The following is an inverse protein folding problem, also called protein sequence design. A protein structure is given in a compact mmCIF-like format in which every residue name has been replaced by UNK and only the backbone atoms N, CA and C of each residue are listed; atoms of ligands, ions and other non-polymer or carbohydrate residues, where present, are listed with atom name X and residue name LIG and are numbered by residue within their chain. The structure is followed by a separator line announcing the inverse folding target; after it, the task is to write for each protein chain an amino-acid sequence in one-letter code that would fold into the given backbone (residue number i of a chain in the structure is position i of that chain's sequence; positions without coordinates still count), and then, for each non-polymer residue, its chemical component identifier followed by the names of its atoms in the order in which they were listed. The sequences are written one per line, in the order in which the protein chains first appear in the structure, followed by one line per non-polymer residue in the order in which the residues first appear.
data_IF_439675737655
#
_entry.id   IF_439675737655
#
_cell.length_a   1.000
_cell.length_b   1.000
_cell.length_c   1.000
_cell.angle_alpha   90.00
_cell.angle_beta   90.00
_cell.angle_gamma   90.00
#
_symmetry.space_group_name_H-M   'P 1'
#
loop_
_entity.id
_entity.type
_entity.pdbx_description
1 polymer ?
#
# COMPACT_ATOMS: atom_id res chain seq x y z
N UNK A 1 -70.40 -17.43 11.12
CA UNK A 1 -69.50 -18.47 10.55
C UNK A 1 -68.57 -18.13 9.84
N UNK A 2 -67.27 -19.16 10.00
CA UNK A 2 -65.98 -18.60 9.65
C UNK A 2 -65.77 -19.06 8.53
N UNK A 3 -64.55 -17.73 8.22
CA UNK A 3 -63.02 -18.70 7.29
C UNK A 3 -61.94 -17.17 6.88
N UNK A 4 -61.45 -17.30 7.32
CA UNK A 4 -60.07 -16.98 7.91
C UNK A 4 -59.45 -16.42 6.20
N UNK A 5 -58.49 -15.18 6.77
CA UNK A 5 -56.62 -15.95 5.76
C UNK A 5 -57.10 -15.13 4.38
N UNK A 6 -55.88 -14.24 4.03
CA UNK A 6 -54.17 -13.99 4.99
C UNK A 6 -53.77 -12.33 4.50
N UNK A 7 -53.11 -11.89 5.36
CA UNK A 7 -52.63 -10.65 5.97
C UNK A 7 -50.98 -10.80 4.98
N UNK A 8 -51.00 -10.40 3.98
CA UNK A 8 -49.94 -9.99 3.46
C UNK A 8 -48.56 -9.37 3.88
N UNK A 9 -47.93 -9.83 5.59
CA UNK A 9 -47.54 -8.99 5.69
C UNK A 9 -45.73 -9.18 5.30
N UNK A 10 -45.82 -7.97 4.09
CA UNK A 10 -44.23 -8.02 3.37
C UNK A 10 -43.26 -7.14 4.77
N UNK A 11 -42.68 -7.56 5.49
CA UNK A 11 -41.94 -7.30 6.10
C UNK A 11 -40.59 -7.00 5.19
N UNK A 12 -40.41 -5.70 4.66
CA UNK A 12 -39.07 -5.20 4.78
C UNK A 12 -38.21 -5.57 5.22
N UNK A 13 -36.97 -6.69 4.74
CA UNK A 13 -35.87 -6.21 5.38
C UNK A 13 -35.17 -4.99 5.01
N UNK A 14 -35.20 -4.18 5.39
CA UNK A 14 -34.19 -2.99 4.90
C UNK A 14 -33.18 -3.41 5.41
N UNK A 15 -31.89 -3.88 4.35
CA UNK A 15 -30.74 -3.72 5.14
C UNK A 15 -30.01 -2.96 5.60
N UNK A 16 -29.90 -3.16 6.57
CA UNK A 16 -29.51 -2.46 7.56
C UNK A 16 -27.60 -2.41 7.41
N UNK A 17 -27.25 -1.82 6.28
CA UNK A 17 -26.05 -1.43 5.56
C UNK A 17 -25.66 -0.13 7.24
N UNK A 18 -24.63 -0.63 8.04
CA UNK A 18 -24.09 0.49 8.57
C UNK A 18 -23.66 0.87 8.00
N UNK A 19 -24.05 2.39 7.65
CA UNK A 19 -23.01 3.56 6.92
C UNK A 19 -22.50 3.77 8.09
N UNK A 20 -21.21 3.38 8.30
CA UNK A 20 -20.16 3.82 8.85
C UNK A 20 -20.15 5.01 8.44
N UNK A 21 -20.74 5.93 9.70
CA UNK A 21 -20.74 7.52 9.37
C UNK A 21 -19.30 7.94 10.01
N UNK A 22 -18.69 8.73 9.23
CA UNK A 22 -17.63 8.74 9.53
C UNK A 22 -17.57 9.80 10.58
N UNK A 23 -16.75 9.78 11.57
CA UNK A 23 -17.33 10.41 13.47
C UNK A 23 -16.72 11.69 13.01
N UNK A 24 -17.92 12.75 13.01
CA UNK A 24 -16.89 14.19 13.53
C UNK A 24 -16.37 14.54 14.31
N UNK A 25 -15.09 15.19 14.15
CA UNK A 25 -14.43 15.75 15.56
C UNK A 25 -15.10 16.24 15.99
N UNK A 26 -15.14 15.92 17.70
CA UNK A 26 -16.02 16.94 18.32
C UNK A 26 -15.25 18.71 18.64
N UNK A 27 -16.60 19.58 18.96
CA UNK A 27 -16.78 20.84 18.92
C UNK A 27 -15.04 21.33 19.95
N UNK A 28 -14.51 22.15 19.75
CA UNK A 28 -13.60 22.44 20.77
C UNK A 28 -12.03 21.72 20.30
N UNK A 29 -12.15 20.78 19.62
CA UNK A 29 -11.13 20.21 19.14
C UNK A 29 -9.83 20.14 18.32
N UNK A 30 -8.60 20.55 18.83
CA UNK A 30 -7.69 21.56 17.56
C UNK A 30 -6.95 20.65 17.16
N UNK A 31 -6.50 20.08 15.95
CA UNK A 31 -5.40 19.35 15.61
C UNK A 31 -3.75 19.95 15.97
N UNK A 32 -3.32 19.31 16.18
CA UNK A 32 -1.59 19.82 16.71
C UNK A 32 -0.11 19.40 15.97
N UNK A 33 -0.64 18.43 15.68
CA UNK A 33 0.41 17.35 14.69
C UNK A 33 -0.19 16.54 13.69
N UNK A 34 0.41 16.20 13.18
CA UNK A 34 0.44 15.30 11.84
C UNK A 34 1.85 14.49 11.56
N UNK A 35 1.47 12.84 11.50
CA UNK A 35 2.76 11.90 10.96
C UNK A 35 2.09 11.14 10.11
N UNK A 36 2.55 10.80 8.82
CA UNK A 36 2.06 10.44 8.11
C UNK A 36 3.24 9.08 7.32
N UNK A 37 2.57 7.97 8.15
CA UNK A 37 3.51 6.59 7.68
C UNK A 37 3.16 6.37 6.10
N UNK A 38 3.61 6.92 5.05
CA UNK A 38 3.22 6.48 3.41
C UNK A 38 4.36 5.32 2.82
N UNK A 39 3.14 4.65 2.39
CA UNK A 39 3.76 3.61 1.40
C UNK A 39 3.95 4.06 0.03
N UNK A 40 5.01 4.08 -1.10
CA UNK A 40 5.18 4.88 -2.05
C UNK A 40 4.01 3.93 -2.80
N UNK A 41 3.98 5.21 -4.29
CA UNK A 41 2.23 4.78 -4.81
C UNK A 41 2.95 4.07 -6.29
N UNK A 42 2.33 3.47 -7.06
CA UNK A 42 1.93 2.83 -8.35
C UNK A 42 3.31 2.73 -8.67
N UNK A 43 4.13 1.32 -8.63
CA UNK A 43 5.60 0.97 -9.34
C UNK A 43 5.52 -0.32 -10.51
N UNK A 44 6.28 -0.28 -11.24
CA UNK A 44 6.57 -1.71 -11.70
C UNK A 44 6.91 -2.64 -10.99
N UNK A 45 6.69 -3.84 -11.05
CA UNK A 45 7.24 -5.24 -11.16
C UNK A 45 8.80 -5.99 -10.89
N UNK A 46 8.75 -6.36 -10.02
CA UNK A 46 10.30 -7.07 -9.98
C UNK A 46 10.11 -9.04 -10.75
N UNK A 47 9.93 -8.64 -12.41
CA UNK A 47 8.80 -9.60 -12.76
C UNK A 47 9.67 -10.40 -13.82
N UNK A 48 11.02 -9.82 -13.98
CA UNK A 48 12.35 -10.26 -15.55
C UNK A 48 12.89 -10.61 -14.62
N UNK A 49 14.03 -11.69 -15.86
CA UNK A 49 15.43 -12.10 -15.66
C UNK A 49 15.50 -13.29 -14.94
N UNK A 50 14.87 -13.70 -14.77
CA UNK A 50 14.87 -15.27 -13.80
C UNK A 50 13.97 -15.16 -12.75
N UNK A 51 12.87 -14.37 -12.47
CA UNK A 51 12.36 -14.04 -11.30
C UNK A 51 11.41 -15.37 -11.29
N UNK A 52 10.95 -15.47 -10.04
CA UNK A 52 10.05 -16.38 -9.50
C UNK A 52 8.64 -15.97 -10.38
N UNK A 53 8.72 -14.75 -10.58
CA UNK A 53 7.17 -14.40 -11.36
C UNK A 53 7.44 -14.95 -12.68
N UNK A 54 8.40 -14.51 -13.31
CA UNK A 54 8.93 -15.12 -14.64
C UNK A 54 8.65 -17.08 -14.99
N UNK A 55 9.36 -17.56 -13.81
CA UNK A 55 9.21 -19.08 -13.60
C UNK A 55 7.63 -19.48 -13.40
N UNK A 56 6.97 -18.25 -12.64
CA UNK A 56 5.74 -19.55 -12.19
C UNK A 56 4.55 -19.38 -13.25
N UNK A 57 4.75 -18.86 -14.57
CA UNK A 57 3.59 -18.81 -15.63
C UNK A 57 4.69 -19.52 -16.97
N UNK A 58 3.52 -20.18 -18.00
CA UNK A 58 4.21 -19.75 -18.89
C UNK A 58 4.15 -18.58 -20.34
N UNK A 59 2.95 -17.73 -19.38
CA UNK A 59 2.74 -16.37 -20.05
C UNK A 59 3.78 -15.54 -19.82
N UNK A 60 3.81 -14.53 -21.01
CA UNK A 60 4.61 -13.50 -20.95
C UNK A 60 3.90 -12.06 -20.11
N UNK A 61 4.51 -12.10 -19.41
CA UNK A 61 4.60 -11.01 -18.86
C UNK A 61 4.12 -9.41 -19.27
N UNK A 62 3.72 -8.27 -18.95
CA UNK A 62 3.40 -6.54 -19.89
C UNK A 62 4.20 -6.33 -19.47
N UNK A 63 4.84 -5.43 -20.27
CA UNK A 63 5.56 -4.12 -20.35
C UNK A 63 5.69 -3.55 -19.58
N UNK A 64 6.53 -2.69 -19.07
CA UNK A 64 6.73 -1.44 -18.25
C UNK A 64 7.39 -0.65 -18.79
N UNK A 65 6.85 1.04 -19.43
CA UNK A 65 8.18 2.35 -19.65
C UNK A 65 8.75 2.79 -18.60
N UNK A 66 9.11 1.75 -17.14
CA UNK A 66 9.75 2.22 -16.20
C UNK A 66 10.84 1.09 -15.71
N UNK A 67 12.01 1.26 -15.35
CA UNK A 67 12.71 0.04 -14.84
C UNK A 67 11.91 -0.45 -13.87
N UNK A 68 12.28 -1.90 -13.49
CA UNK A 68 11.77 -2.67 -12.04
C UNK A 68 11.51 -1.83 -11.15
N UNK A 69 10.72 -2.08 -10.07
CA UNK A 69 10.80 -1.36 -8.70
C UNK A 69 10.64 0.07 -9.11
N UNK A 70 10.52 0.87 -9.97
CA UNK A 70 10.48 2.34 -10.00
C UNK A 70 8.96 2.98 -10.00
N UNK A 71 9.04 4.05 -9.29
CA UNK A 71 8.04 5.09 -9.42
C UNK A 71 7.34 4.71 -11.14
N UNK A 72 5.98 4.48 -11.67
CA UNK A 72 5.32 4.98 -12.85
C UNK A 72 5.06 6.43 -12.97
N UNK A 73 5.00 7.16 -14.04
CA UNK A 73 4.49 8.29 -14.16
C UNK A 73 3.23 8.63 -13.66
N UNK A 74 1.89 7.75 -14.02
CA UNK A 74 1.20 7.12 -13.21
C UNK A 74 1.06 7.30 -11.59
N UNK A 75 1.96 6.79 -11.11
CA UNK A 75 2.00 6.49 -9.62
C UNK A 75 2.07 8.40 -9.30
N UNK A 76 3.29 8.56 -9.92
CA UNK A 76 3.60 10.01 -9.87
C UNK A 76 1.87 11.21 -9.66
N UNK A 77 1.67 11.28 -10.88
CA UNK A 77 -0.12 11.81 -11.01
C UNK A 77 -0.89 11.22 -9.73
N UNK A 78 -1.38 10.18 -9.35
CA UNK A 78 -1.62 9.88 -8.27
C UNK A 78 -1.72 10.23 -6.64
N UNK A 79 -0.29 10.23 -6.91
CA UNK A 79 0.49 11.18 -5.74
C UNK A 79 0.24 12.17 -5.56
N UNK A 80 0.17 13.33 -6.85
CA UNK A 80 -0.17 14.74 -6.54
C UNK A 80 -1.15 14.22 -6.38
N UNK A 81 -2.58 13.98 -6.46
CA UNK A 81 -3.93 14.11 -6.02
C UNK A 81 -3.87 13.62 -4.62
N UNK A 82 -3.34 12.61 -4.54
CA UNK A 82 -3.13 12.67 -2.51
C UNK A 82 -2.54 13.60 -2.14
N UNK A 83 -1.39 14.49 -2.17
CA UNK A 83 -0.72 15.94 -1.70
C UNK A 83 -1.80 16.65 -1.77
N UNK A 84 -2.94 16.85 -2.77
CA UNK A 84 -3.68 17.66 -2.85
C UNK A 84 -4.72 17.67 -1.86
N UNK A 85 -5.13 16.35 -1.81
CA UNK A 85 -6.70 16.08 -0.90
C UNK A 85 -5.78 16.13 0.48
N UNK A 86 -4.79 16.05 1.13
CA UNK A 86 -4.14 16.28 2.21
C UNK A 86 -3.88 17.44 2.43
N UNK A 87 -3.70 18.55 1.45
CA UNK A 87 -3.42 20.06 1.69
C UNK A 87 -4.90 20.57 1.78
N UNK A 88 -6.09 20.24 1.19
CA UNK A 88 -7.01 20.50 1.95
C UNK A 88 -7.61 20.52 3.20
N UNK A 89 -7.52 18.85 3.39
CA UNK A 89 -7.93 18.57 5.03
C UNK A 89 -6.88 19.06 6.16
N UNK A 90 -5.57 19.46 5.42
CA UNK A 90 -4.77 20.01 6.74
C UNK A 90 -4.95 21.49 6.58
N UNK A 91 -5.42 22.03 5.55
CA UNK A 91 -6.23 23.44 5.37
C UNK A 91 -7.57 23.27 6.08
N UNK A 92 -8.61 22.65 6.20
CA UNK A 92 -9.93 22.74 7.04
C UNK A 92 -9.48 22.38 8.36
N UNK A 93 -8.55 21.80 9.10
CA UNK A 93 -7.89 21.50 10.20
C UNK A 93 -7.19 23.02 11.02
N UNK A 94 -7.09 23.83 10.15
CA UNK A 94 -6.54 24.80 10.50
C UNK A 94 -4.31 24.81 10.60
N UNK A 95 -3.84 23.61 10.02
CA UNK A 95 -2.77 23.24 10.10
C UNK A 95 -2.00 24.13 9.49
N UNK A 96 -2.55 24.54 8.15
CA UNK A 96 -2.07 25.43 7.13
C UNK A 96 -2.89 26.38 6.54
N UNK A 97 -2.76 26.99 5.62
CA UNK A 97 -3.58 28.20 5.07
C UNK A 97 -3.78 27.74 3.70
N UNK A 98 -5.38 27.82 2.57
CA UNK A 98 -5.49 27.19 1.44
C UNK A 98 -4.45 28.59 0.73
N UNK A 99 -3.72 28.04 -0.40
CA UNK A 99 -3.37 28.96 -1.07
C UNK A 99 -1.92 29.85 -1.12
N UNK A 100 -1.77 29.56 0.07
CA UNK A 100 -0.21 30.08 0.83
C UNK A 100 0.50 28.87 1.25
N UNK A 101 2.04 29.37 0.70
CA UNK A 101 2.84 28.21 0.76
C UNK A 101 3.17 28.14 2.52
N UNK A 102 2.91 26.98 3.14
CA UNK A 102 3.42 27.31 4.76
C UNK A 102 4.77 27.70 5.19
N UNK A 103 4.99 28.20 6.60
CA UNK A 103 6.04 28.83 6.84
C UNK A 103 7.38 27.65 7.24
N UNK A 104 8.70 28.10 6.88
CA UNK A 104 9.47 27.15 6.68
C UNK A 104 9.13 26.26 8.23
N UNK A 105 9.93 24.85 8.21
CA UNK A 105 9.70 23.73 9.38
C UNK A 105 8.45 23.44 9.71
N UNK A 106 7.46 23.79 8.81
CA UNK A 106 5.94 23.34 9.30
C UNK A 106 5.97 21.98 8.61
N UNK A 107 6.45 21.89 7.49
CA UNK A 107 6.22 20.11 6.32
C UNK A 107 7.67 19.64 6.39
N UNK A 108 7.73 18.87 6.93
CA UNK A 108 8.87 17.98 6.74
C UNK A 108 8.63 16.51 5.80
N UNK A 109 9.31 16.46 5.07
CA UNK A 109 9.17 15.54 4.20
C UNK A 109 10.58 14.44 4.18
N UNK A 110 10.48 12.96 4.67
CA UNK A 110 11.57 12.55 5.09
C UNK A 110 10.95 10.92 4.29
N UNK A 111 12.32 10.28 3.26
CA UNK A 111 11.96 9.23 2.37
C UNK A 111 13.55 8.31 2.72
N UNK A 112 12.86 7.15 2.61
CA UNK A 112 13.57 5.74 2.11
C UNK A 112 14.72 6.39 1.05
N UNK A 113 15.98 5.70 0.88
CA UNK A 113 17.14 6.29 -0.60
C UNK A 113 16.52 5.49 -1.48
N UNK A 114 15.11 5.27 -1.99
CA UNK A 114 14.77 3.95 -3.27
C UNK A 114 14.12 5.23 -3.73
N UNK A 115 14.46 5.29 -5.47
CA UNK A 115 14.08 5.95 -6.74
C UNK A 115 12.34 5.85 -6.09
N UNK A 116 11.73 4.83 -5.78
CA UNK A 116 9.85 4.88 -5.64
C UNK A 116 10.06 5.13 -4.62
N UNK A 117 10.42 5.37 -3.11
CA UNK A 117 9.96 6.22 -2.35
C UNK A 117 10.22 8.14 -2.46
N UNK A 118 11.49 8.21 -2.91
CA UNK A 118 12.12 9.93 -2.87
C UNK A 118 10.71 10.32 -4.05
N UNK A 119 10.86 10.01 -5.09
CA UNK A 119 9.62 10.13 -6.27
C UNK A 119 8.18 10.60 -5.37
N UNK A 120 8.17 9.61 -4.75
CA UNK A 120 6.38 9.46 -4.59
C UNK A 120 6.37 10.39 -3.47
N UNK A 121 7.25 10.95 -2.64
CA UNK A 121 7.03 11.77 -1.81
C UNK A 121 7.63 13.61 -2.21
N UNK A 122 7.96 13.45 -3.83
CA UNK A 122 8.50 14.59 -4.45
C UNK A 122 7.14 14.76 -4.74
N UNK A 123 6.47 13.99 -5.49
CA UNK A 123 4.79 14.31 -5.92
C UNK A 123 3.72 14.51 -5.19
N UNK A 124 4.00 14.03 -3.90
CA UNK A 124 2.80 14.33 -2.46
C UNK A 124 3.44 15.90 -2.26
N UNK A 125 4.49 16.15 -2.35
CA UNK A 125 4.92 17.38 -1.75
C UNK A 125 4.12 18.48 -2.69
N UNK A 126 4.70 18.38 -4.01
CA UNK A 126 4.12 19.27 -5.19
C UNK A 126 2.67 19.34 -5.46
N UNK A 127 1.93 17.98 -4.94
CA UNK A 127 0.41 18.08 -4.97
C UNK A 127 0.33 18.84 -4.00
N UNK A 128 0.59 18.70 -2.85
CA UNK A 128 0.19 19.21 -1.36
C UNK A 128 0.43 20.98 -1.32
N UNK A 129 1.55 21.28 -2.20
CA UNK A 129 2.34 22.44 -1.58
C UNK A 129 2.76 23.33 -3.10
N UNK A 130 1.82 23.21 -4.12
CA UNK A 130 2.55 23.43 -5.72
C UNK A 130 3.26 25.05 -5.16
N UNK A 131 4.93 24.97 -5.81
CA UNK A 131 5.25 26.17 -5.57
C UNK A 131 6.17 26.18 -4.88
N UNK A 132 5.77 25.79 -3.82
CA UNK A 132 7.03 26.05 -2.42
C UNK A 132 8.28 25.12 -2.52
N UNK A 133 8.60 25.82 -1.96
CA UNK A 133 10.22 25.41 -1.30
C UNK A 133 10.60 24.48 -0.44
N UNK A 134 9.88 22.86 0.02
CA UNK A 134 9.44 21.74 0.72
C UNK A 134 10.50 21.12 0.25
N UNK A 135 11.73 20.51 0.50
CA UNK A 135 12.53 19.70 0.15
C UNK A 135 12.32 18.12 0.51
N UNK A 136 12.82 17.45 -0.12
CA UNK A 136 12.40 16.14 0.51
C UNK A 136 13.74 15.30 0.87
N UNK A 137 13.66 14.83 2.01
CA UNK A 137 15.04 14.43 2.53
C UNK A 137 15.06 13.17 2.60
N UNK A 138 16.41 12.87 2.54
CA UNK A 138 16.60 11.04 2.17
C UNK A 138 18.41 10.90 2.25
N UNK A 139 18.43 9.59 3.00
CA UNK A 139 20.32 9.62 3.17
C UNK A 139 20.76 9.95 1.58
N UNK A 140 22.24 10.50 1.97
CA UNK A 140 22.77 10.68 1.05
C UNK A 140 22.72 10.07 -0.28
N UNK A 141 23.40 8.60 -0.24
CA UNK A 141 23.91 7.88 -0.88
C UNK A 141 22.15 7.10 -1.29
N UNK A 142 22.11 7.50 -2.54
CA UNK A 142 20.64 6.77 -3.28
C UNK A 142 20.72 5.27 -3.89
N UNK A 143 19.66 4.89 -3.88
CA UNK A 143 19.81 3.30 -4.05
C UNK A 143 19.93 2.35 -3.23
N UNK A 144 20.28 2.75 -1.97
CA UNK A 144 20.97 1.85 -0.86
C UNK A 144 19.72 2.05 -0.15
N UNK A 145 18.92 1.29 1.13
CA UNK A 145 18.20 0.86 1.66
C UNK A 145 18.72 1.97 3.19
N UNK A 146 17.86 3.03 4.08
CA UNK A 146 18.09 3.77 4.77
C UNK A 146 17.84 2.96 5.98
N UNK A 147 18.35 2.60 7.33
CA UNK A 147 17.96 1.82 8.37
C UNK A 147 16.79 2.26 8.95
N UNK A 148 16.33 3.45 8.95
CA UNK A 148 14.80 3.75 9.74
C UNK A 148 14.06 3.11 9.12
N UNK A 149 14.07 2.69 7.76
CA UNK A 149 13.13 2.14 7.08
C UNK A 149 13.56 0.81 6.55
N UNK A 150 14.25 0.30 6.87
CA UNK A 150 15.13 -1.35 6.21
C UNK A 150 14.56 -2.23 7.50
N UNK A 151 13.49 -3.22 6.99
CA UNK A 151 12.96 -3.95 7.94
C UNK A 151 13.77 -5.43 7.91
N UNK A 152 14.80 -5.30 8.36
CA UNK A 152 16.18 -6.34 8.63
C UNK A 152 16.01 -6.92 10.04
N UNK A 153 16.43 -7.81 9.95
CA UNK A 153 16.56 -8.34 11.75
C UNK A 153 18.24 -7.85 11.88
N UNK A 154 18.17 -7.23 13.20
CA UNK A 154 19.18 -6.72 13.56
C UNK A 154 19.90 -7.66 15.04
N UNK A 155 19.33 -8.27 15.29
CA UNK A 155 19.33 -9.16 16.92
C UNK A 155 20.06 -10.89 15.90
N UNK A 156 21.26 -10.96 15.86
CA UNK A 156 21.74 -11.90 15.03
C UNK A 156 22.39 -13.31 15.88
N UNK A 157 21.19 -13.44 17.12
CA UNK A 157 21.12 -14.39 17.95
C UNK A 157 20.76 -15.69 17.47
N UNK A 158 21.21 -16.93 17.46
CA UNK A 158 20.26 -17.78 17.18
C UNK A 158 19.14 -18.36 17.39
N UNK A 159 19.38 -18.17 18.57
CA UNK A 159 17.63 -17.72 19.80
C UNK A 159 16.65 -17.08 19.39
N UNK A 160 16.95 -15.65 19.03
CA UNK A 160 16.12 -14.77 18.13
C UNK A 160 15.96 -15.02 16.34
N UNK A 161 16.77 -16.00 16.14
CA UNK A 161 16.08 -16.67 14.83
C UNK A 161 15.52 -17.69 14.73
N UNK A 162 15.67 -18.41 15.81
CA UNK A 162 14.57 -19.68 15.73
C UNK A 162 13.25 -19.25 15.90
N UNK A 163 13.33 -18.27 16.87
CA UNK A 163 11.70 -17.92 17.71
C UNK A 163 10.60 -16.79 16.15
N UNK A 164 11.83 -16.45 15.53
CA UNK A 164 11.12 -15.22 14.23
C UNK A 164 10.88 -16.55 13.39
N UNK A 165 11.15 -17.58 13.05
CA UNK A 165 10.65 -18.62 12.37
C UNK A 165 9.62 -19.38 12.60
N UNK A 166 9.49 -19.55 14.22
CA UNK A 166 8.46 -20.03 14.74
C UNK A 166 7.07 -19.17 15.03
N UNK A 167 7.44 -18.39 15.30
CA UNK A 167 6.37 -16.75 14.87
C UNK A 167 6.11 -17.10 13.87
N UNK A 168 6.87 -16.56 12.66
CA UNK A 168 6.52 -16.90 11.12
C UNK A 168 5.34 -17.90 10.96
N UNK A 169 6.13 -19.19 11.14
CA UNK A 169 5.28 -20.50 10.49
C UNK A 169 3.71 -20.01 11.59
N UNK A 170 3.63 -20.07 12.82
CA UNK A 170 2.35 -19.74 13.22
C UNK A 170 1.52 -18.57 13.18
N UNK A 171 2.00 -17.40 12.85
CA UNK A 171 1.33 -16.79 11.93
C UNK A 171 0.92 -17.49 10.62
N UNK A 172 1.44 -17.99 9.91
CA UNK A 172 1.12 -18.45 8.59
C UNK A 172 -0.02 -19.89 8.92
N UNK A 173 0.05 -20.84 9.98
CA UNK A 173 -0.92 -21.64 10.30
C UNK A 173 -2.16 -21.28 10.59
N UNK A 174 -2.65 -19.40 10.70
CA UNK A 174 -3.44 -19.23 10.88
C UNK A 174 -4.03 -19.16 9.80
N UNK A 175 -3.52 -18.62 8.92
CA UNK A 175 -3.46 -18.65 7.41
C UNK A 175 -4.63 -19.57 6.45
N UNK A 176 -5.70 -19.72 5.69
CA UNK A 176 -6.10 -20.37 5.05
C UNK A 176 -6.14 -20.25 3.68
N UNK A 177 -4.68 -20.22 2.93
CA UNK A 177 -4.61 -19.84 1.07
C UNK A 177 -4.95 -21.27 0.23
N UNK A 178 -5.46 -22.24 0.99
CA UNK A 178 -5.53 -23.07 -0.23
C UNK A 178 -6.12 -23.32 -0.90
N UNK A 179 -7.54 -22.48 -1.60
CA UNK A 179 -8.27 -21.70 -2.11
C UNK A 179 -7.77 -20.59 -3.11
N UNK A 180 -6.65 -20.11 -2.18
CA UNK A 180 -6.11 -18.79 -2.74
C UNK A 180 -5.30 -19.47 -3.41
N UNK A 181 -4.18 -20.68 -3.38
CA UNK A 181 -3.20 -21.07 -4.26
C UNK A 181 -3.94 -21.82 -5.43
N UNK A 182 -4.74 -22.83 -5.57
CA UNK A 182 -5.70 -22.90 -6.43
C UNK A 182 -6.20 -22.09 -7.43
N UNK A 183 -6.60 -20.99 -7.10
CA UNK A 183 -7.33 -19.47 -8.25
C UNK A 183 -6.11 -19.69 -8.59
N UNK A 184 -4.46 -18.82 -8.30
CA UNK A 184 -3.52 -18.28 -8.66
C UNK A 184 -2.95 -19.33 -9.78
N UNK A 185 -2.91 -20.89 -9.10
CA UNK A 185 -2.56 -22.02 -10.14
C UNK A 185 -3.28 -21.80 -11.46
N UNK A 186 -4.38 -21.35 -11.52
CA UNK A 186 -4.83 -21.15 -13.14
C UNK A 186 -5.17 -20.22 -13.56
N UNK A 187 -4.87 -18.75 -12.94
CA UNK A 187 -4.66 -17.25 -13.03
C UNK A 187 -3.61 -17.64 -13.78
N UNK A 188 -2.65 -18.21 -13.31
CA UNK A 188 -0.66 -17.79 -13.62
C UNK A 188 -1.04 -19.26 -14.45
N UNK A 189 -1.60 -20.32 -15.03
CA UNK A 189 -1.47 -21.62 -15.44
C UNK A 189 -0.22 -22.04 -15.05
N UNK A 190 -0.31 -22.34 -14.07
CA UNK A 190 1.16 -22.61 -13.15
C UNK A 190 1.52 -24.57 -13.49
N UNK A 191 0.75 -25.41 -14.13
CA UNK A 191 1.02 -26.65 -14.37
C UNK A 191 1.99 -26.12 -15.56
N UNK A 192 2.26 -25.65 -16.15
CA UNK A 192 2.77 -25.42 -17.88
C UNK A 192 3.66 -24.28 -17.40
N UNK A 193 4.35 -23.69 -16.11
CA UNK A 193 4.86 -22.97 -15.93
C UNK A 193 6.63 -23.68 -16.07
N UNK A 194 7.67 -23.22 -16.16
CA UNK A 194 8.95 -23.30 -16.46
C UNK A 194 9.42 -24.09 -14.77
N UNK A 195 8.74 -23.48 -13.66
CA UNK A 195 8.67 -23.97 -12.34
C UNK A 195 8.32 -24.93 -12.07
N UNK A 196 7.06 -25.39 -12.71
CA UNK A 196 6.08 -26.92 -12.33
C UNK A 196 6.86 -27.84 -13.42
N UNK A 197 7.18 -27.93 -14.44
CA UNK A 197 7.78 -28.85 -15.44
C UNK A 197 8.99 -29.18 -15.55
N UNK A 198 9.90 -28.37 -15.24
CA UNK A 198 11.88 -28.34 -15.24
C UNK A 198 11.97 -28.47 -13.45
N UNK A 199 11.19 -27.86 -13.06
CA UNK A 199 11.80 -28.10 -11.10
C UNK A 199 10.92 -29.05 -10.16
N UNK A 200 9.97 -29.34 -11.04
CA UNK A 200 9.02 -30.50 -10.41
C UNK A 200 8.32 -30.05 -9.03
N UNK A 201 8.25 -28.75 -8.82
CA UNK A 201 7.28 -28.08 -7.70
C UNK A 201 5.52 -28.12 -8.20
N UNK A 202 5.09 -28.93 -8.30
CA UNK A 202 3.64 -29.30 -9.18
C UNK A 202 2.42 -28.82 -8.35
N UNK A 203 2.80 -27.86 -7.31
CA UNK A 203 1.93 -26.68 -6.61
C UNK A 203 2.73 -25.77 -5.86
N UNK A 204 1.76 -24.42 -6.28
CA UNK A 204 1.79 -23.48 -4.96
C UNK A 204 1.49 -23.75 -3.63
#
# INVERSE_FOLDING_TARGET
MNKTLIAATVAGIVLLASNAQAQTVPEGYQLQQVLMMSRHNLRAPLANNGSVLEQSTPNKWPEWDVPGGQLTTKGGVLEVYMGHYMREWLAEQGMVKSGECPPPDTVYAYANSLQRTVATAQFFITGAFPGCDIPVHHQEKMGTMDPTFNPVITDDSAAFSEQAVAAMEKELSKLQLTDSYKLLEQIVNYKDSPACKEKHNVRL
#
